data_IF_085662379414
#
_entry.id   IF_085662379414
#
_cell.length_a   1.000
_cell.length_b   1.000
_cell.length_c   1.000
_cell.angle_alpha   90.00
_cell.angle_beta   90.00
_cell.angle_gamma   90.00
#
_symmetry.space_group_name_H-M   'P 1'
#
loop_
_entity.id
_entity.type
_entity.pdbx_description
1 polymer ?
#
# COMPACT_ATOMS: atom_id res chain seq x y z
N UNK A 1 18.98 -18.87 22.77
CA UNK A 1 18.59 -17.15 22.94
C UNK A 1 18.81 -16.37 22.27
N UNK A 2 19.74 -16.32 21.54
CA UNK A 2 20.09 -15.41 20.96
C UNK A 2 19.55 -15.33 19.07
N UNK A 3 18.64 -16.46 19.01
CA UNK A 3 17.97 -16.30 17.41
C UNK A 3 16.69 -15.49 17.60
N UNK A 4 16.15 -15.71 18.79
CA UNK A 4 14.67 -15.53 19.05
C UNK A 4 15.02 -13.59 18.99
N UNK A 5 15.58 -13.25 19.80
CA UNK A 5 16.14 -11.37 20.38
C UNK A 5 16.83 -11.41 18.74
N UNK A 6 17.66 -11.77 17.83
CA UNK A 6 17.72 -11.65 16.75
C UNK A 6 16.21 -11.39 15.51
N UNK A 7 15.77 -12.62 15.29
CA UNK A 7 14.32 -12.84 14.60
C UNK A 7 13.52 -11.29 15.60
N UNK A 8 13.30 -11.05 16.70
CA UNK A 8 12.25 -10.23 17.02
C UNK A 8 12.63 -8.54 16.18
N UNK A 9 14.12 -8.91 16.72
CA UNK A 9 14.71 -7.19 16.14
C UNK A 9 14.33 -7.26 14.89
N UNK A 10 15.01 -7.83 13.66
CA UNK A 10 14.95 -7.86 12.39
C UNK A 10 13.08 -7.56 12.04
N UNK A 11 12.22 -8.49 12.74
CA UNK A 11 10.53 -8.63 12.43
C UNK A 11 10.20 -7.10 12.63
N UNK A 12 10.62 -6.03 14.06
CA UNK A 12 10.04 -4.86 14.22
C UNK A 12 10.52 -3.84 13.15
N UNK A 13 11.75 -4.00 13.32
CA UNK A 13 12.90 -3.67 11.94
C UNK A 13 12.00 -3.18 10.57
N UNK A 14 11.63 -4.44 10.31
CA UNK A 14 10.86 -5.36 8.83
C UNK A 14 9.67 -4.10 9.12
N UNK A 15 9.05 -4.63 9.86
CA UNK A 15 7.47 -4.06 10.18
C UNK A 15 7.48 -2.71 9.92
N UNK A 16 8.54 -1.83 10.79
CA UNK A 16 8.55 0.10 11.25
C UNK A 16 9.09 0.31 9.47
N UNK A 17 9.47 -0.22 8.85
CA UNK A 17 10.13 -0.08 7.56
C UNK A 17 9.21 -0.07 6.21
N UNK A 18 8.43 -0.79 6.80
CA UNK A 18 7.25 -1.65 5.65
C UNK A 18 6.35 -0.06 5.93
N UNK A 19 5.78 0.23 7.13
CA UNK A 19 5.22 0.63 7.78
C UNK A 19 5.67 2.49 7.03
N UNK A 20 6.92 2.90 6.60
CA UNK A 20 7.24 3.79 6.95
C UNK A 20 6.79 4.04 5.21
N UNK A 21 7.13 2.76 5.09
CA UNK A 21 7.29 2.81 3.21
C UNK A 21 6.11 3.19 2.40
N UNK A 22 5.11 2.84 3.41
CA UNK A 22 3.05 2.78 3.37
C UNK A 22 2.63 4.01 2.76
N UNK A 23 3.63 4.91 4.12
CA UNK A 23 2.86 6.44 4.00
C UNK A 23 3.71 7.06 3.41
N UNK A 24 4.85 6.98 3.28
CA UNK A 24 6.05 7.30 2.22
C UNK A 24 5.22 7.39 0.70
N UNK A 25 4.49 6.12 0.39
CA UNK A 25 4.27 6.12 -0.95
C UNK A 25 2.96 7.36 -1.71
N UNK A 26 2.14 7.26 -0.61
CA UNK A 26 1.16 8.23 -0.72
C UNK A 26 1.59 9.69 -0.70
N UNK A 27 2.34 9.80 0.01
CA UNK A 27 3.02 11.15 -0.09
C UNK A 27 3.81 11.42 -1.13
N UNK A 28 4.24 10.66 -2.08
CA UNK A 28 4.95 10.97 -2.83
C UNK A 28 4.58 11.25 -4.46
N UNK A 29 2.99 10.57 -4.67
CA UNK A 29 2.31 10.83 -5.48
C UNK A 29 1.30 11.40 -5.73
N UNK A 30 1.20 12.47 -4.05
CA UNK A 30 0.68 13.49 -3.90
C UNK A 30 1.39 14.62 -4.72
N UNK A 31 2.59 14.60 -3.89
CA UNK A 31 4.10 15.45 -4.37
C UNK A 31 4.07 15.38 -5.21
N UNK A 32 4.46 14.62 -6.16
CA UNK A 32 4.51 14.45 -7.56
C UNK A 32 3.44 15.00 -8.48
N UNK A 33 2.20 15.28 -8.31
CA UNK A 33 1.20 16.10 -9.30
C UNK A 33 0.95 17.50 -8.67
N UNK A 34 0.92 17.63 -7.61
CA UNK A 34 0.79 19.00 -6.76
C UNK A 34 2.50 19.61 -6.00
N UNK A 35 2.96 20.80 -5.80
CA UNK A 35 3.90 21.38 -5.02
C UNK A 35 3.06 21.31 -4.18
N UNK A 36 2.82 20.81 -2.51
CA UNK A 36 2.18 20.52 -1.62
C UNK A 36 3.07 20.64 -0.25
N UNK A 37 3.17 21.31 0.74
CA UNK A 37 3.82 21.38 1.82
C UNK A 37 4.25 19.91 2.32
N UNK A 38 5.36 19.02 2.31
CA UNK A 38 6.00 18.04 2.54
C UNK A 38 5.43 17.36 3.90
N UNK A 39 6.04 18.40 5.22
CA UNK A 39 5.51 17.77 6.19
C UNK A 39 3.90 17.56 6.40
N UNK A 40 3.43 18.63 5.44
CA UNK A 40 1.78 18.11 5.98
C UNK A 40 1.26 17.63 4.82
N UNK A 41 1.27 16.79 4.11
CA UNK A 41 1.37 15.66 3.42
C UNK A 41 1.43 14.58 4.04
N UNK A 42 2.66 14.82 4.17
CA UNK A 42 3.03 13.83 5.34
C UNK A 42 2.47 13.00 6.35
N UNK A 43 1.71 14.38 7.28
CA UNK A 43 1.56 13.74 8.22
C UNK A 43 -0.42 13.15 8.14
N UNK A 44 -0.49 14.10 7.03
CA UNK A 44 -2.20 13.63 6.66
C UNK A 44 -2.29 12.05 5.75
N UNK A 45 -0.95 11.98 5.15
CA UNK A 45 -0.80 10.38 4.94
C UNK A 45 -0.76 9.47 5.86
N UNK A 46 -0.08 9.61 7.35
CA UNK A 46 -0.16 8.84 8.67
C UNK A 46 -1.39 8.90 9.36
N UNK A 47 -1.95 10.18 9.15
CA UNK A 47 -3.72 10.41 9.66
C UNK A 47 -4.91 8.94 8.60
N UNK A 48 -3.77 9.45 7.33
CA UNK A 48 -5.18 8.52 6.48
C UNK A 48 -4.92 6.82 7.11
N UNK A 49 -3.68 6.86 6.95
CA UNK A 49 -3.07 5.27 7.10
C UNK A 49 -3.71 4.78 8.48
N UNK A 50 -4.04 5.33 9.86
CA UNK A 50 -4.52 5.23 10.87
C UNK A 50 -6.12 5.15 10.85
N UNK A 51 -6.40 5.96 9.82
CA UNK A 51 -7.76 5.86 9.75
C UNK A 51 -8.22 4.66 9.04
N UNK A 52 -7.72 4.08 8.23
CA UNK A 52 -8.00 2.88 7.23
C UNK A 52 -8.09 1.77 8.21
N UNK A 53 -7.60 1.78 9.63
CA UNK A 53 -7.27 0.78 10.63
C UNK A 53 -8.97 0.47 11.64
N UNK A 54 -9.77 1.60 10.75
CA UNK A 54 -10.93 2.20 11.38
C UNK A 54 -12.22 1.33 10.29
N UNK A 55 -12.00 1.60 8.89
CA UNK A 55 -13.01 1.30 8.00
C UNK A 55 -13.25 -0.28 7.83
N UNK A 56 -14.14 -0.73 8.17
CA UNK A 56 -14.73 -2.42 8.05
C UNK A 56 -14.74 -2.96 7.10
N UNK A 57 -14.02 -4.12 6.84
CA UNK A 57 -13.53 -4.26 5.62
C UNK A 57 -15.16 -5.98 5.35
N UNK A 58 -15.74 -5.85 4.18
CA UNK A 58 -15.57 -5.65 2.92
C UNK A 58 -16.07 -4.33 2.17
N UNK A 59 -15.95 -3.76 1.21
CA UNK A 59 -16.63 -3.14 0.50
C UNK A 59 -15.82 -2.15 0.81
N UNK A 60 -14.45 -1.42 1.32
CA UNK A 60 -13.79 -0.47 1.66
C UNK A 60 -13.04 0.25 0.87
N UNK A 61 -13.38 -0.04 -0.91
CA UNK A 61 -12.49 0.73 -1.73
C UNK A 61 -12.93 2.09 -1.63
N UNK A 62 -14.19 2.30 -2.09
CA UNK A 62 -14.98 3.38 -2.08
C UNK A 62 -14.72 4.06 -0.88
N UNK A 63 -14.43 3.48 0.67
CA UNK A 63 -14.39 4.45 2.12
C UNK A 63 -13.23 4.93 1.96
N UNK A 64 -11.71 4.04 1.57
CA UNK A 64 -10.75 4.24 1.45
C UNK A 64 -10.26 5.20 0.24
N UNK A 65 -11.03 5.05 -0.48
CA UNK A 65 -11.06 6.47 -1.63
C UNK A 65 -11.75 7.72 -1.32
N UNK A 66 -12.35 7.86 -0.49
CA UNK A 66 -13.47 8.79 0.24
C UNK A 66 -12.48 9.42 1.64
N UNK A 67 -11.84 8.50 2.02
CA UNK A 67 -11.11 9.08 2.87
C UNK A 67 -9.58 9.87 2.41
N UNK A 68 -8.81 9.23 1.27
CA UNK A 68 -8.04 10.25 0.33
C UNK A 68 -8.15 11.49 -0.13
N UNK A 69 -10.02 11.61 -0.92
CA UNK A 69 -10.25 12.80 -1.21
C UNK A 69 -10.54 13.68 0.43
N UNK A 70 -10.67 13.28 1.68
CA UNK A 70 -11.08 13.96 2.88
C UNK A 70 -9.83 14.41 3.30
N UNK A 71 -8.79 13.61 3.36
CA UNK A 71 -7.54 13.96 4.10
C UNK A 71 -6.58 14.81 2.67
N UNK A 72 -6.90 14.41 1.56
CA UNK A 72 -6.08 14.99 0.49
C UNK A 72 -6.60 16.11 -0.43
N UNK A 73 -7.87 15.85 -0.39
CA UNK A 73 -8.64 17.12 -1.13
C UNK A 73 -8.47 18.63 -0.84
N UNK A 74 -8.42 18.65 0.11
CA UNK A 74 -8.20 20.14 0.99
C UNK A 74 -6.94 21.17 0.55
N UNK A 75 -5.89 20.24 -0.10
CA UNK A 75 -4.82 20.59 -0.15
C UNK A 75 -4.48 20.23 -2.07
N UNK A 76 -5.73 20.30 -2.63
CA UNK A 76 -5.34 20.23 -4.45
C UNK A 76 -6.90 21.41 -4.64
N UNK A 77 -6.02 21.94 -5.10
CA UNK A 77 -7.06 23.32 -5.63
C UNK A 77 -8.14 23.00 -6.82
N UNK A 78 -7.65 22.07 -7.53
CA UNK A 78 -7.99 21.29 -9.02
C UNK A 78 -8.47 19.99 -8.74
N UNK A 79 -9.97 19.90 -8.21
CA UNK A 79 -10.42 18.72 -8.05
C UNK A 79 -10.53 17.21 -9.37
N UNK A 80 -10.09 17.96 -10.54
CA UNK A 80 -9.74 17.30 -11.58
C UNK A 80 -8.60 16.33 -11.17
N UNK A 81 -7.10 16.59 -10.56
CA UNK A 81 -6.42 15.69 -9.74
C UNK A 81 -6.24 14.50 -8.98
N UNK A 82 -7.52 14.86 -8.07
CA UNK A 82 -7.70 13.72 -7.13
C UNK A 82 -7.98 12.55 -7.81
N UNK A 83 -8.79 12.62 -8.46
CA UNK A 83 -9.21 11.37 -8.91
C UNK A 83 -7.90 10.43 -10.02
N UNK A 84 -6.62 11.19 -10.55
CA UNK A 84 -5.45 11.11 -10.99
C UNK A 84 -4.84 10.37 -10.04
N UNK A 85 -4.25 11.07 -8.39
CA UNK A 85 -3.74 10.68 -7.60
C UNK A 85 -3.99 9.58 -6.88
N UNK A 86 -5.60 9.25 -6.52
CA UNK A 86 -6.14 8.31 -6.20
C UNK A 86 -5.62 6.91 -7.20
N UNK A 87 -5.95 7.52 -8.67
CA UNK A 87 -5.93 6.38 -9.51
C UNK A 87 -4.31 5.17 -9.36
N UNK A 88 -3.46 6.64 -9.66
CA UNK A 88 -2.31 6.07 -9.29
C UNK A 88 -1.75 5.34 -8.33
N UNK A 89 -1.74 5.94 -7.02
CA UNK A 89 -1.98 5.32 -5.87
C UNK A 89 -2.62 4.10 -5.53
N UNK A 90 -3.36 3.57 -5.98
CA UNK A 90 -4.06 2.54 -6.19
C UNK A 90 -3.74 1.39 -6.92
N UNK A 91 -3.00 1.71 -8.44
CA UNK A 91 -2.21 0.99 -9.00
C UNK A 91 -0.99 0.43 -8.72
N UNK A 92 -0.17 1.28 -7.90
CA UNK A 92 0.98 0.97 -7.39
C UNK A 92 0.87 0.46 -5.92
N UNK A 93 -0.11 0.52 -4.99
CA UNK A 93 -0.26 0.13 -3.47
C UNK A 93 -1.22 -1.46 -3.76
N UNK A 94 -2.29 -1.35 -4.68
CA UNK A 94 -2.72 -2.71 -4.38
C UNK A 94 -3.17 -3.13 -5.83
N UNK A 95 -3.05 -3.12 -6.83
CA UNK A 95 -3.26 -3.33 -8.62
C UNK A 95 -1.64 -4.52 -8.63
N UNK A 96 -0.52 -4.03 -8.49
CA UNK A 96 0.68 -4.29 -8.73
C UNK A 96 0.31 -5.89 -8.07
N UNK A 97 0.19 -5.19 -6.74
CA UNK A 97 0.55 -6.56 -5.40
C UNK A 97 -0.64 -7.70 -6.01
N UNK A 98 -1.30 -7.28 -6.48
CA UNK A 98 -2.39 -8.34 -6.76
C UNK A 98 -1.93 -9.42 -8.32
N UNK A 99 -1.45 -8.81 -8.65
CA UNK A 99 -0.65 -8.90 -9.77
C UNK A 99 0.00 -10.02 -9.68
N UNK A 100 1.64 -9.44 -8.68
CA UNK A 100 2.63 -10.31 -8.65
C UNK A 100 1.83 -11.57 -7.43
N UNK A 101 0.99 -11.53 -6.79
CA UNK A 101 0.61 -12.58 -6.37
C UNK A 101 -0.24 -13.95 -7.01
N UNK A 102 -0.75 -13.19 -8.27
CA UNK A 102 -1.07 -14.08 -9.09
C UNK A 102 -0.54 -14.55 -9.97
N UNK A 103 0.89 -14.06 -10.61
CA UNK A 103 1.68 -14.66 -11.08
C UNK A 103 2.53 -15.82 -10.04
N UNK A 104 2.63 -15.56 -8.54
CA UNK A 104 3.65 -16.23 -7.65
C UNK A 104 2.70 -17.68 -7.26
N UNK A 105 1.37 -17.49 -7.42
CA UNK A 105 0.36 -18.20 -7.13
C UNK A 105 0.49 -19.42 -8.52
N UNK A 106 0.10 -18.89 -9.75
CA UNK A 106 0.56 -19.38 -11.00
C UNK A 106 1.72 -20.17 -11.07
N UNK A 107 3.18 -19.76 -10.66
CA UNK A 107 3.97 -20.35 -10.69
C UNK A 107 4.44 -21.18 -10.04
N UNK A 108 3.84 -21.09 -8.74
CA UNK A 108 4.06 -22.48 -7.80
C UNK A 108 3.11 -23.26 -8.38
N UNK A 109 2.12 -23.50 -8.71
CA UNK A 109 1.21 -24.22 -9.05
C UNK A 109 1.43 -25.29 -9.92
N UNK A 110 2.31 -24.21 -10.71
CA UNK A 110 2.57 -24.75 -11.99
C UNK A 110 4.08 -26.29 -12.16
N UNK A 111 4.88 -25.31 -11.03
CA UNK A 111 5.88 -26.19 -10.24
C UNK A 111 5.25 -27.34 -9.88
N UNK A 112 4.97 -27.62 -9.16
CA UNK A 112 3.57 -28.78 -8.18
C UNK A 112 3.48 -29.79 -9.13
N UNK A 113 2.43 -29.62 -10.02
CA UNK A 113 1.89 -30.12 -11.49
C UNK A 113 2.87 -30.84 -11.96
N UNK A 114 4.10 -30.27 -12.24
CA UNK A 114 5.31 -30.53 -12.99
C UNK A 114 6.26 -31.83 -12.48
N UNK A 115 6.11 -31.27 -10.74
CA UNK A 115 6.43 -32.35 -10.07
C UNK A 115 5.86 -34.04 -9.56
N UNK A 116 4.44 -33.46 -9.59
CA UNK A 116 3.97 -34.74 -9.40
C UNK A 116 3.85 -36.01 -10.51
N UNK A 117 4.10 -35.41 -12.07
CA UNK A 117 4.34 -35.92 -13.11
C UNK A 117 5.60 -36.20 -13.45
N UNK A 118 6.65 -36.42 -13.12
CA UNK A 118 8.27 -36.90 -13.06
C UNK A 118 7.89 -38.22 -12.16
N UNK A 119 7.00 -38.42 -10.96
CA UNK A 119 6.95 -39.48 -9.81
C UNK A 119 6.21 -40.58 -10.39
N UNK A 120 5.48 -40.44 -11.60
CA UNK A 120 4.94 -41.86 -11.90
C UNK A 120 5.54 -41.92 -13.39
#
# INVERSE_FOLDING_TARGET
>A
FDTIYSFLFKAFFLSTMSWICRIALATIVVLSLLPADEVLSLLRSLSMNLAFLVVPTPGGSGGVEGLFVLFQGPLIERKSFIGLAVFLWRIISYYISIALGMMAATWYINRSVVESKIKD
#
